data_IF_743673544279
#
_entry.id   IF_743673544279
#
_cell.length_a   1.000
_cell.length_b   1.000
_cell.length_c   1.000
_cell.angle_alpha   90.00
_cell.angle_beta   90.00
_cell.angle_gamma   90.00
#
_symmetry.space_group_name_H-M   'P 1'
#
loop_
_entity.id
_entity.type
_entity.pdbx_description
1 polymer ?
#
# COMPACT_ATOMS: atom_id res chain seq x y z
N UNK A 1 -2.71 39.03 15.31
CA UNK A 1 -1.94 37.53 16.00
C UNK A 1 -2.43 36.11 15.23
N UNK A 2 -1.52 35.53 14.82
CA UNK A 2 -2.05 33.91 14.34
C UNK A 2 -2.30 32.74 15.17
N UNK A 3 -2.29 32.99 16.51
CA UNK A 3 -2.59 31.69 17.47
C UNK A 3 -2.86 32.62 18.88
N UNK A 4 -4.20 32.29 19.44
CA UNK A 4 -4.78 32.57 20.19
C UNK A 4 -4.10 31.42 21.33
N UNK A 5 -3.59 32.07 22.88
CA UNK A 5 -2.94 31.78 23.54
C UNK A 5 -3.62 31.19 24.91
N UNK A 6 -4.46 29.92 25.51
CA UNK A 6 -4.78 29.28 26.52
C UNK A 6 -3.93 28.68 27.55
N UNK A 7 -3.62 28.81 28.70
CA UNK A 7 -2.72 27.88 29.34
C UNK A 7 -2.36 26.60 29.38
N UNK A 8 -3.21 26.06 28.24
CA UNK A 8 -3.45 24.51 28.29
C UNK A 8 -3.37 24.23 26.97
N UNK A 9 -3.52 25.12 25.74
CA UNK A 9 -3.49 24.74 24.33
C UNK A 9 -3.38 25.93 23.48
N UNK A 10 -2.57 25.96 22.29
CA UNK A 10 -2.01 26.49 20.82
C UNK A 10 -3.60 26.50 20.31
N UNK A 11 -4.26 27.43 19.85
CA UNK A 11 -5.52 27.41 18.74
C UNK A 11 -5.00 28.78 17.53
N UNK A 12 -5.55 28.20 16.73
CA UNK A 12 -5.46 29.31 15.84
C UNK A 12 -6.48 30.17 16.04
N UNK A 13 -6.03 31.67 15.73
CA UNK A 13 -7.11 32.81 15.78
C UNK A 13 -8.24 32.95 14.20
N UNK A 14 -8.74 33.67 14.32
CA UNK A 14 -9.94 33.47 12.79
C UNK A 14 -8.55 33.98 11.51
N UNK A 15 -7.70 35.07 11.77
CA UNK A 15 -6.42 35.30 10.69
C UNK A 15 -5.62 34.52 11.05
N UNK A 16 -5.26 33.59 11.90
CA UNK A 16 -4.56 31.99 11.65
C UNK A 16 -5.09 31.41 10.56
N UNK A 17 -6.48 31.33 10.87
CA UNK A 17 -7.14 30.15 9.99
C UNK A 17 -6.95 30.45 8.76
N UNK A 18 -6.95 31.44 7.96
CA UNK A 18 -6.73 32.63 7.41
C UNK A 18 -5.49 32.49 6.14
N UNK A 19 -4.78 32.64 7.17
CA UNK A 19 -3.33 32.60 6.78
C UNK A 19 -3.13 31.00 6.50
N UNK A 20 -3.23 30.03 7.27
CA UNK A 20 -2.92 28.75 7.53
C UNK A 20 -3.05 28.12 5.47
N UNK A 21 -4.43 28.75 5.16
CA UNK A 21 -4.34 27.70 3.90
C UNK A 21 -3.76 28.53 2.80
N UNK A 22 -2.87 29.87 2.74
CA UNK A 22 -2.06 30.16 1.79
C UNK A 22 -0.97 29.36 2.23
N UNK A 23 -0.35 29.82 3.46
CA UNK A 23 0.70 28.96 4.25
C UNK A 23 1.02 27.17 3.15
N UNK A 24 0.19 26.90 3.33
CA UNK A 24 -0.16 25.15 3.43
C UNK A 24 0.01 25.56 1.53
N UNK A 25 -0.76 25.77 1.02
CA UNK A 25 -0.63 26.48 -0.30
C UNK A 25 1.34 26.49 -1.17
N UNK A 26 1.97 27.69 -0.20
CA UNK A 26 2.92 28.06 -0.20
C UNK A 26 4.02 26.80 0.05
N UNK A 27 3.86 26.02 0.91
CA UNK A 27 4.64 24.79 1.05
C UNK A 27 4.05 24.26 0.09
N UNK A 28 3.03 23.95 -0.37
CA UNK A 28 3.20 22.71 -1.78
C UNK A 28 3.56 23.42 -2.61
N UNK A 29 3.48 24.62 -3.33
CA UNK A 29 4.12 24.86 -4.11
C UNK A 29 5.74 24.80 -4.31
N UNK A 30 6.53 25.21 -2.59
CA UNK A 30 7.70 24.90 -2.77
C UNK A 30 8.26 23.44 -3.11
N UNK A 31 7.61 22.79 -2.84
CA UNK A 31 7.59 21.34 -2.27
C UNK A 31 7.27 20.78 -4.32
N UNK A 32 6.64 21.45 -4.84
CA UNK A 32 6.43 20.87 -6.50
C UNK A 32 7.49 21.75 -7.29
N UNK A 33 7.96 22.74 -6.55
CA UNK A 33 9.31 23.31 -7.57
C UNK A 33 10.44 22.37 -7.21
N UNK A 34 10.78 21.90 -5.87
CA UNK A 34 11.89 20.87 -5.78
C UNK A 34 11.69 19.30 -6.67
N UNK A 35 10.31 18.74 -6.86
CA UNK A 35 9.89 17.84 -7.29
C UNK A 35 10.52 17.97 -9.00
N UNK A 36 10.19 19.01 -9.79
CA UNK A 36 10.74 19.50 -11.06
C UNK A 36 11.67 19.01 -10.93
N UNK A 37 12.58 19.92 -9.90
CA UNK A 37 13.72 20.23 -10.33
C UNK A 37 14.37 18.60 -10.14
N UNK A 38 14.17 17.53 -9.31
CA UNK A 38 14.05 16.51 -8.83
C UNK A 38 13.97 15.32 -10.64
N UNK A 39 12.38 15.39 -10.86
CA UNK A 39 12.28 14.90 -12.06
C UNK A 39 13.94 15.36 -13.26
N UNK A 40 13.97 16.79 -13.42
CA UNK A 40 15.04 16.98 -14.95
C UNK A 40 16.42 16.34 -14.63
N UNK A 41 16.81 15.81 -13.25
CA UNK A 41 18.16 15.27 -13.05
C UNK A 41 18.03 14.38 -13.59
N UNK A 42 16.80 12.95 -12.67
CA UNK A 42 16.25 11.93 -13.12
C UNK A 42 16.64 11.43 -14.67
N UNK A 43 15.90 12.36 -15.35
CA UNK A 43 16.05 12.14 -16.67
C UNK A 43 17.18 12.49 -16.66
N UNK A 44 18.32 13.19 -16.60
CA UNK A 44 19.11 13.83 -17.50
C UNK A 44 20.16 12.40 -16.98
N UNK A 45 20.13 11.31 -15.66
CA UNK A 45 20.82 10.48 -15.45
C UNK A 45 20.57 8.92 -16.12
N UNK A 46 19.43 9.57 -16.67
CA UNK A 46 18.95 8.15 -17.52
C UNK A 46 18.21 7.11 -16.35
N UNK A 47 17.61 7.63 -15.25
CA UNK A 47 17.25 6.36 -14.05
C UNK A 47 15.77 6.64 -13.93
N UNK A 48 15.09 5.57 -13.86
CA UNK A 48 13.86 5.68 -12.54
C UNK A 48 14.09 5.09 -11.82
N UNK A 49 12.76 5.63 -10.64
CA UNK A 49 12.44 4.87 -9.05
C UNK A 49 11.28 4.65 -9.24
N UNK A 50 10.76 3.14 -8.65
CA UNK A 50 9.72 2.56 -8.42
C UNK A 50 9.58 2.32 -7.14
N UNK A 51 8.79 2.42 -6.52
CA UNK A 51 8.33 2.17 -5.47
C UNK A 51 6.73 1.23 -5.65
N UNK A 52 7.23 -0.15 -4.53
CA UNK A 52 6.57 -1.42 -4.27
C UNK A 52 6.28 -1.79 -3.12
N UNK A 53 5.47 -2.65 -2.98
CA UNK A 53 4.71 -3.43 -1.34
C UNK A 53 5.49 -4.71 -1.83
N UNK A 54 6.31 -4.67 -1.02
CA UNK A 54 6.83 -6.72 -0.79
C UNK A 54 5.69 -7.54 -1.04
N UNK A 55 6.08 -8.43 -1.84
CA UNK A 55 5.18 -9.51 -2.63
C UNK A 55 4.11 -9.33 -3.65
N UNK A 56 3.80 -8.02 -3.33
CA UNK A 56 2.76 -7.88 -4.41
C UNK A 56 3.22 -7.55 -5.74
N UNK A 57 4.18 -6.80 -6.09
CA UNK A 57 5.69 -6.65 -7.01
C UNK A 57 5.32 -7.44 -8.27
N UNK A 58 5.37 -8.89 -7.40
CA UNK A 58 5.85 -10.63 -8.54
C UNK A 58 4.87 -10.62 -9.26
N UNK A 59 3.85 -10.48 -9.72
CA UNK A 59 2.49 -10.30 -10.31
C UNK A 59 2.58 -9.23 -11.50
N UNK A 60 3.56 -7.90 -11.25
CA UNK A 60 3.59 -6.98 -12.42
C UNK A 60 5.21 -6.84 -12.90
N UNK A 61 6.04 -6.70 -11.63
CA UNK A 61 7.16 -6.36 -11.87
C UNK A 61 7.85 -7.25 -13.10
N UNK A 62 7.72 -8.05 -12.85
CA UNK A 62 8.86 -8.95 -14.17
C UNK A 62 8.36 -8.08 -15.58
N UNK A 63 6.92 -8.02 -15.80
CA UNK A 63 6.66 -7.91 -17.18
C UNK A 63 6.98 -5.86 -17.40
N UNK A 64 7.02 -5.16 -16.30
CA UNK A 64 7.77 -3.88 -16.08
C UNK A 64 9.14 -3.77 -16.72
N UNK A 65 9.98 -4.62 -15.72
CA UNK A 65 11.30 -5.03 -15.99
C UNK A 65 11.72 -5.38 -17.21
N UNK A 66 11.26 -6.24 -18.36
CA UNK A 66 11.52 -7.12 -19.30
C UNK A 66 11.30 -6.46 -20.06
N UNK A 67 10.08 -5.01 -20.37
CA UNK A 67 9.68 -4.24 -21.66
C UNK A 67 10.71 -3.13 -21.12
N UNK A 68 11.30 -2.99 -20.03
CA UNK A 68 12.10 -1.46 -19.72
C UNK A 68 13.65 -2.23 -20.34
N UNK A 69 13.86 -3.29 -19.99
CA UNK A 69 15.11 -3.30 -20.47
C UNK A 69 15.42 -4.28 -21.96
N UNK A 70 14.08 -4.58 -22.35
CA UNK A 70 13.97 -4.30 -24.55
C UNK A 70 14.32 -3.10 -25.07
N UNK A 71 13.23 -1.84 -24.26
CA UNK A 71 13.15 -0.74 -25.03
C UNK A 71 14.34 0.33 -24.65
N UNK A 72 14.73 0.56 -23.38
CA UNK A 72 16.00 1.03 -22.26
C UNK A 72 16.90 0.47 -22.35
N UNK A 73 17.43 -0.19 -22.66
CA UNK A 73 18.70 -1.33 -21.86
C UNK A 73 19.62 -0.87 -21.11
N UNK A 74 20.18 0.89 -21.21
CA UNK A 74 20.85 1.53 -20.52
C UNK A 74 20.14 2.23 -19.52
N UNK A 75 19.08 2.22 -18.93
CA UNK A 75 18.04 2.75 -17.62
C UNK A 75 18.78 2.10 -16.74
N UNK A 76 18.94 3.02 -15.33
CA UNK A 76 19.47 2.92 -14.61
C UNK A 76 17.91 2.45 -13.67
N UNK A 77 17.83 1.42 -13.03
CA UNK A 77 15.83 1.14 -12.42
C UNK A 77 16.70 0.60 -10.89
N UNK A 78 15.59 1.49 -10.61
CA UNK A 78 16.05 1.72 -8.70
C UNK A 78 14.63 1.66 -8.13
N UNK A 79 14.98 0.37 -7.52
CA UNK A 79 13.25 -0.61 -6.89
C UNK A 79 13.54 -0.54 -5.39
N UNK A 80 12.60 0.06 -4.99
CA UNK A 80 12.20 0.74 -3.43
C UNK A 80 11.01 -0.21 -2.79
N UNK A 81 11.11 -0.89 -1.75
CA UNK A 81 10.04 -1.93 -0.89
C UNK A 81 9.72 -0.65 0.33
N UNK A 82 8.61 -0.04 0.06
CA UNK A 82 8.28 0.90 0.88
C UNK A 82 6.86 0.41 1.25
N UNK A 83 6.48 0.90 2.64
CA UNK A 83 4.74 1.02 3.18
C UNK A 83 4.37 1.86 1.86
N UNK A 84 2.53 1.60 1.78
CA UNK A 84 1.50 2.47 1.16
C UNK A 84 2.33 3.94 1.02
N UNK A 85 2.09 4.41 2.61
CA UNK A 85 2.07 5.85 2.82
C UNK A 85 3.66 6.48 2.55
N UNK A 86 4.95 5.69 2.82
CA UNK A 86 5.73 6.00 2.24
C UNK A 86 6.18 6.49 0.63
N UNK A 87 5.61 5.45 0.21
CA UNK A 87 5.46 5.15 -1.52
C UNK A 87 4.60 6.59 -1.90
N UNK A 88 3.70 7.09 -1.21
CA UNK A 88 2.94 8.49 -1.59
C UNK A 88 3.77 9.24 -1.11
N UNK A 89 4.11 9.26 -0.06
CA UNK A 89 4.73 10.42 0.20
C UNK A 89 6.00 11.03 -0.29
N UNK A 90 7.20 10.07 -1.38
CA UNK A 90 8.02 10.08 -1.56
C UNK A 90 7.75 10.19 -3.72
N UNK A 91 6.63 9.88 -3.61
CA UNK A 91 5.99 10.39 -5.21
C UNK A 91 5.71 11.98 -5.16
N UNK A 92 4.79 12.28 -3.89
CA UNK A 92 5.18 13.64 -3.76
C UNK A 92 5.82 14.73 -3.96
N UNK A 93 6.81 13.90 -3.47
CA UNK A 93 8.09 14.68 -3.34
C UNK A 93 9.26 14.23 -4.70
N UNK A 94 8.37 14.13 -5.72
CA UNK A 94 9.38 13.47 -7.16
C UNK A 94 10.76 12.91 -6.43
N UNK A 95 10.52 11.82 -5.35
CA UNK A 95 11.94 11.15 -5.17
C UNK A 95 11.47 9.07 -5.62
N UNK A 96 9.91 9.27 -6.03
CA UNK A 96 9.71 8.02 -6.94
C UNK A 96 9.16 8.68 -8.08
N UNK A 97 9.14 7.96 -9.37
CA UNK A 97 8.60 8.17 -10.57
C UNK A 97 7.13 7.10 -11.20
N UNK A 98 6.79 6.23 -10.19
CA UNK A 98 6.10 4.94 -10.06
C UNK A 98 5.80 4.56 -9.05
N UNK A 99 4.77 4.63 -8.28
CA UNK A 99 4.07 3.78 -6.75
C UNK A 99 3.47 2.66 -7.32
N UNK A 100 3.19 1.54 -6.83
CA UNK A 100 2.87 -0.07 -6.21
C UNK A 100 2.06 0.34 -5.21
N UNK A 101 0.58 0.21 -5.28
CA UNK A 101 -0.08 0.51 -3.64
C UNK A 101 -1.29 0.00 -3.61
N UNK A 102 -1.82 -0.40 -2.72
CA UNK A 102 -3.27 -0.54 -2.62
C UNK A 102 -4.30 0.17 -2.14
N UNK A 103 -3.73 1.52 -2.62
CA UNK A 103 -4.47 2.70 -2.38
C UNK A 103 -4.25 3.72 -3.49
N UNK A 104 -5.70 4.04 -3.85
CA UNK A 104 -5.89 4.85 -4.68
C UNK A 104 -5.85 6.35 -4.85
N UNK A 105 -4.56 6.99 -4.90
CA UNK A 105 -4.72 8.43 -4.52
C UNK A 105 -5.45 9.12 -5.95
N UNK A 106 -6.75 9.93 -5.05
CA UNK A 106 -7.24 11.07 -5.24
C UNK A 106 -6.49 12.70 -5.04
N UNK A 107 -5.73 12.66 -6.48
CA UNK A 107 -5.20 14.14 -6.28
C UNK A 107 -5.20 14.93 -7.70
N UNK A 108 -4.94 16.00 -8.02
CA UNK A 108 -5.26 16.28 -9.61
C UNK A 108 -4.19 15.91 -10.12
N UNK A 109 -2.63 16.20 -9.67
CA UNK A 109 -1.66 16.04 -10.15
C UNK A 109 -1.23 14.23 -10.92
N UNK A 110 -1.95 13.44 -10.21
CA UNK A 110 -1.79 11.82 -10.10
C UNK A 110 -2.48 11.17 -11.02
N UNK A 111 -2.22 10.27 -11.48
CA UNK A 111 -2.93 9.36 -12.43
C UNK A 111 -2.80 8.27 -12.14
N UNK A 112 -3.98 6.93 -11.65
CA UNK A 112 -3.84 5.77 -11.18
C UNK A 112 -4.01 4.78 -12.32
N UNK A 113 -3.52 3.77 -12.75
CA UNK A 113 -3.80 2.55 -13.14
C UNK A 113 -4.44 1.26 -12.23
N UNK A 114 -5.48 1.05 -12.10
CA UNK A 114 -6.07 -0.26 -11.83
C UNK A 114 -5.17 -1.43 -12.72
N UNK A 115 -4.29 -2.41 -11.39
CA UNK A 115 -3.71 -3.37 -12.01
C UNK A 115 -4.13 -4.66 -11.80
N UNK A 116 -5.20 -4.74 -10.84
CA UNK A 116 -6.14 -6.16 -10.43
C UNK A 116 -6.74 -5.61 -8.79
N UNK A 117 -7.40 -6.85 -9.16
CA UNK A 117 -8.39 -6.80 -7.52
C UNK A 117 -8.28 -8.37 -7.43
N UNK A 118 -7.57 -8.44 -6.41
CA UNK A 118 -7.19 -10.31 -5.20
C UNK A 118 -8.50 -9.90 -4.42
N UNK A 119 -8.55 -11.47 -3.96
CA UNK A 119 -9.79 -12.13 -3.04
C UNK A 119 -8.42 -12.09 -1.68
N UNK A 120 -9.42 -11.79 -0.40
CA UNK A 120 -8.85 -12.11 0.65
C UNK A 120 -8.98 -13.23 1.31
N UNK A 121 -8.24 -14.30 1.88
CA UNK A 121 -8.26 -15.15 2.23
C UNK A 121 -8.26 -15.18 3.87
N UNK A 122 -9.18 -15.79 4.39
CA UNK A 122 -8.94 -15.96 6.27
C UNK A 122 -8.07 -17.43 6.32
N UNK A 123 -6.62 -17.55 6.95
CA UNK A 123 -5.55 -18.52 6.92
C UNK A 123 -5.34 -18.72 8.37
N UNK A 124 -5.13 -19.99 8.73
CA UNK A 124 -4.51 -20.55 9.75
C UNK A 124 -3.73 -22.17 9.57
N UNK A 125 -2.95 -22.17 10.50
CA UNK A 125 -2.61 -23.47 10.70
C UNK A 125 -3.63 -24.59 10.97
N UNK A 126 -3.41 -25.44 10.51
CA UNK A 126 -4.05 -26.82 11.11
C UNK A 126 -4.52 -27.07 12.00
N UNK A 127 -3.62 -26.86 12.79
CA UNK A 127 -4.39 -26.77 14.27
C UNK A 127 -5.13 -25.83 15.57
N UNK A 128 -5.18 -24.68 14.60
CA UNK A 128 -6.19 -23.87 15.53
C UNK A 128 -7.81 -24.26 14.92
N UNK A 129 -7.72 -24.53 13.63
CA UNK A 129 -9.01 -25.01 12.81
C UNK A 129 -9.04 -26.68 12.34
N UNK A 130 -9.17 -27.45 13.35
CA UNK A 130 -8.90 -28.80 12.67
C UNK A 130 -10.42 -29.55 11.50
N UNK A 131 -11.52 -28.61 11.83
CA UNK A 131 -12.29 -29.21 11.44
C UNK A 131 -12.50 -28.77 9.93
N UNK A 132 -13.50 -29.03 8.80
CA UNK A 132 -13.55 -28.38 8.34
C UNK A 132 -14.92 -27.60 7.72
N UNK A 133 -15.46 -27.51 8.88
CA UNK A 133 -16.45 -26.49 9.04
C UNK A 133 -16.50 -24.90 8.44
N UNK A 134 -17.55 -24.45 8.66
CA UNK A 134 -16.91 -23.17 8.14
C UNK A 134 -16.79 -22.17 9.77
N UNK A 135 -16.19 -21.42 9.44
CA UNK A 135 -16.07 -20.55 10.93
C UNK A 135 -16.96 -19.35 10.45
N UNK A 136 -17.58 -18.61 11.79
CA UNK A 136 -18.37 -17.49 12.13
C UNK A 136 -17.04 -16.66 12.43
N UNK A 137 -17.01 -15.59 11.60
CA UNK A 137 -16.12 -14.27 12.13
C UNK A 137 -16.08 -13.70 13.16
N UNK A 138 -16.95 -13.78 13.84
CA UNK A 138 -17.50 -13.72 15.49
C UNK A 138 -16.80 -14.60 16.25
N UNK A 139 -16.40 -15.88 15.98
CA UNK A 139 -15.32 -16.52 16.71
C UNK A 139 -13.83 -15.84 17.07
N UNK A 140 -13.71 -15.23 15.64
CA UNK A 140 -12.52 -15.09 16.40
C UNK A 140 -11.97 -13.92 17.02
N UNK A 141 -12.94 -13.32 18.29
CA UNK A 141 -12.41 -12.95 18.88
C UNK A 141 -12.28 -13.59 19.99
N UNK A 142 -11.92 -15.10 19.99
CA UNK A 142 -11.61 -15.84 21.00
C UNK A 142 -10.14 -16.54 20.58
N UNK A 143 -9.60 -15.88 19.52
CA UNK A 143 -8.51 -16.37 19.11
C UNK A 143 -7.30 -15.45 18.57
N UNK A 144 -5.95 -15.67 18.43
CA UNK A 144 -5.09 -14.63 17.95
C UNK A 144 -5.31 -14.04 17.07
N UNK A 145 -5.40 -13.07 16.42
CA UNK A 145 -5.43 -12.22 15.14
C UNK A 145 -4.03 -12.07 14.39
N UNK A 146 -3.79 -12.32 13.56
CA UNK A 146 -2.11 -11.12 12.92
C UNK A 146 -2.86 -10.23 11.79
N UNK A 147 -2.33 -9.38 12.32
CA UNK A 147 -3.04 -7.86 11.82
C UNK A 147 -1.94 -7.19 10.89
N UNK A 148 -1.97 -6.38 10.10
CA UNK A 148 -0.91 -5.72 9.34
C UNK A 148 -1.44 -4.02 10.15
N UNK A 149 -0.67 -3.31 10.67
CA UNK A 149 -0.71 -1.84 10.88
C UNK A 149 -1.26 -1.29 9.54
N UNK A 150 -2.20 -0.38 10.38
CA UNK A 150 -2.53 0.63 9.75
C UNK A 150 -1.80 1.26 8.62
N UNK A 151 -0.54 1.61 9.29
CA UNK A 151 0.18 2.72 8.49
C UNK A 151 1.16 2.05 7.57
N UNK A 152 1.39 0.46 7.60
CA UNK A 152 1.54 -0.28 6.52
C UNK A 152 0.87 -0.55 5.20
N UNK A 153 -0.57 -0.60 5.28
CA UNK A 153 -1.43 -0.89 4.63
C UNK A 153 -3.06 -0.13 4.74
N UNK A 154 -3.07 0.96 4.87
CA UNK A 154 -4.14 2.14 5.59
C UNK A 154 -5.51 1.35 4.96
N UNK A 155 -5.60 1.16 3.83
CA UNK A 155 -7.16 0.58 3.04
C UNK A 155 -7.44 -1.09 3.39
N UNK A 156 -6.58 -2.31 3.24
CA UNK A 156 -6.40 -3.22 4.05
C UNK A 156 -6.59 -3.55 5.36
N UNK A 157 -5.89 -2.54 6.52
CA UNK A 157 -7.01 -2.47 7.43
C UNK A 157 -7.92 -1.86 7.40
N UNK A 158 -8.53 -0.68 7.26
CA UNK A 158 -9.82 0.08 6.86
C UNK A 158 -10.65 -1.38 6.62
N UNK A 159 -10.62 -2.15 5.66
CA UNK A 159 -11.39 -3.29 5.09
C UNK A 159 -11.64 -4.28 6.27
N UNK A 160 -10.56 -4.60 6.83
CA UNK A 160 -10.49 -5.52 8.19
C UNK A 160 -11.13 -5.31 9.41
N UNK A 161 -10.95 -3.79 9.53
CA UNK A 161 -11.77 -3.25 10.48
C UNK A 161 -13.16 -3.00 10.25
N UNK A 162 -13.68 -2.80 8.99
CA UNK A 162 -15.27 -2.38 8.97
C UNK A 162 -15.82 -4.38 9.11
N UNK A 163 -15.01 -5.16 8.85
CA UNK A 163 -15.62 -6.55 8.97
C UNK A 163 -15.40 -7.16 10.05
N UNK A 164 -14.45 -6.99 11.43
CA UNK A 164 -13.42 -6.97 12.90
C UNK A 164 -13.97 -6.45 13.46
N UNK A 165 -14.70 -5.13 13.49
CA UNK A 165 -14.90 -4.22 14.05
C UNK A 165 -13.82 -4.18 15.50
N UNK A 166 -12.12 -4.14 15.10
CA UNK A 166 -11.02 -4.35 15.72
C UNK A 166 -11.19 -3.39 16.87
N UNK A 167 -11.35 -2.23 16.99
CA UNK A 167 -11.73 -1.75 18.76
C UNK A 167 -12.58 -2.59 19.97
N UNK A 168 -13.19 -3.86 19.08
CA UNK A 168 -14.06 -4.20 19.80
C UNK A 168 -13.02 -5.54 20.54
N UNK A 169 -12.03 -5.99 19.81
CA UNK A 169 -11.44 -7.12 19.88
C UNK A 169 -10.28 -6.83 21.10
N UNK A 170 -10.17 -7.99 21.97
CA UNK A 170 -8.98 -7.98 23.21
C UNK A 170 -7.47 -7.14 22.49
N UNK A 171 -6.72 -6.59 22.80
CA UNK A 171 -5.46 -5.87 22.32
C UNK A 171 -4.45 -7.12 22.52
N UNK A 172 -4.61 -8.15 23.47
CA UNK A 172 -3.58 -9.21 23.35
C UNK A 172 -3.73 -10.56 22.75
N UNK A 173 -4.88 -10.29 22.38
CA UNK A 173 -5.29 -11.01 20.42
C UNK A 173 -4.72 -10.79 19.24
N UNK A 174 -4.32 -9.28 19.19
CA UNK A 174 -4.15 -8.61 17.90
C UNK A 174 -2.32 -9.05 17.98
N UNK A 175 -1.98 -9.79 17.14
CA UNK A 175 -0.29 -10.25 16.63
C UNK A 175 -0.16 -8.72 15.73
N UNK A 176 0.29 -7.63 15.79
CA UNK A 176 0.39 -6.36 14.84
C UNK A 176 2.04 -6.46 13.76
N UNK A 177 1.69 -6.41 13.19
CA UNK A 177 2.46 -7.07 11.95
C UNK A 177 2.97 -5.70 10.95
N UNK A 178 4.09 -5.37 10.53
CA UNK A 178 4.68 -4.01 9.77
C UNK A 178 4.96 -4.34 8.15
N UNK A 179 4.89 -5.88 7.99
CA UNK A 179 5.71 -6.34 6.51
C UNK A 179 4.50 -8.03 6.51
N UNK A 180 4.86 -8.19 5.16
CA UNK A 180 4.41 -9.14 4.55
C UNK A 180 4.82 -10.46 5.00
N UNK A 181 6.54 -10.32 5.37
CA UNK A 181 6.92 -11.61 5.79
C UNK A 181 7.15 -11.78 6.87
N UNK A 182 6.77 -10.74 7.94
CA UNK A 182 6.41 -11.59 9.51
C UNK A 182 4.96 -12.42 9.18
N UNK A 183 4.08 -11.69 8.51
CA UNK A 183 2.83 -11.89 8.31
C UNK A 183 2.65 -13.34 7.96
N UNK A 184 3.71 -13.84 6.85
CA UNK A 184 3.43 -14.95 6.83
C UNK A 184 4.30 -16.14 7.66
N UNK A 185 4.98 -15.31 8.11
CA UNK A 185 5.77 -16.18 9.29
C UNK A 185 5.24 -16.61 10.22
N UNK A 186 4.58 -15.36 10.77
CA UNK A 186 3.40 -15.98 12.19
C UNK A 186 2.53 -16.96 11.76
N UNK A 187 1.96 -16.64 10.71
CA UNK A 187 0.94 -17.60 10.20
C UNK A 187 1.63 -19.22 10.18
N UNK A 188 2.68 -19.20 9.24
CA UNK A 188 3.48 -20.70 9.42
C UNK A 188 3.62 -21.18 10.89
N UNK A 189 4.21 -20.41 11.36
CA UNK A 189 4.28 -20.83 13.03
C UNK A 189 3.12 -21.35 13.25
N UNK A 190 2.17 -20.85 12.92
CA UNK A 190 0.42 -21.02 13.78
C UNK A 190 -0.17 -20.24 14.49
N UNK A 191 0.88 -19.12 14.87
CA UNK A 191 0.67 -18.11 15.91
C UNK A 191 -1.20 -17.44 16.46
N UNK A 192 -1.77 -17.63 14.96
CA UNK A 192 -3.04 -16.94 14.53
C UNK A 192 -3.51 -16.97 13.63
N UNK A 193 -5.29 -16.54 13.16
CA UNK A 193 -5.43 -16.72 12.47
C UNK A 193 -5.09 -15.21 11.58
N UNK A 194 -4.84 -15.42 10.49
CA UNK A 194 -4.60 -14.30 9.26
C UNK A 194 -5.52 -14.16 8.18
N UNK A 195 -5.54 -12.94 7.77
CA UNK A 195 -6.34 -12.43 6.38
C UNK A 195 -4.99 -12.21 5.51
N UNK A 196 -5.46 -12.50 4.14
CA UNK A 196 -4.27 -12.67 3.56
C UNK A 196 -4.49 -12.58 2.19
N UNK A 197 -4.10 -11.60 1.07
CA UNK A 197 -4.19 -11.25 -0.11
C UNK A 197 -3.64 -13.24 -0.85
N UNK A 198 -4.73 -13.39 -1.99
CA UNK A 198 -4.15 -14.54 -2.59
C UNK A 198 -2.82 -14.49 -3.09
N UNK A 199 -1.65 -14.04 -3.52
CA UNK A 199 -0.70 -13.77 -3.88
C UNK A 199 0.49 -14.43 -2.88
N UNK A 200 -0.04 -14.04 -1.29
CA UNK A 200 0.49 -14.46 -0.17
C UNK A 200 0.59 -16.42 -0.18
N UNK A 201 -0.90 -17.19 -0.61
CA UNK A 201 -0.63 -18.32 -0.06
C UNK A 201 0.22 -19.22 -0.99
N UNK A 202 0.93 -18.82 -1.82
CA UNK A 202 2.03 -19.67 -2.33
C UNK A 202 3.56 -19.36 -1.65
N UNK A 203 3.49 -18.70 -0.46
CA UNK A 203 4.16 -18.52 0.43
C UNK A 203 3.75 -19.45 1.82
N UNK A 204 2.92 -19.87 1.82
CA UNK A 204 2.41 -20.63 3.05
C UNK A 204 3.04 -21.86 3.17
N UNK A 205 3.29 -22.63 4.30
CA UNK A 205 3.40 -24.01 4.68
C UNK A 205 2.39 -25.14 4.09
N UNK A 206 2.54 -26.17 3.99
CA UNK A 206 1.58 -27.33 3.70
C UNK A 206 0.34 -27.34 4.95
N UNK A 207 0.85 -27.20 6.24
CA UNK A 207 0.02 -27.28 7.33
C UNK A 207 -0.75 -25.74 7.40
N UNK A 208 -1.11 -25.19 6.94
CA UNK A 208 -1.45 -23.93 6.72
C UNK A 208 -2.96 -23.69 5.87
N UNK A 209 -4.05 -23.67 6.00
CA UNK A 209 -4.77 -24.03 4.97
C UNK A 209 -5.97 -22.75 4.49
N UNK A 210 -6.51 -22.84 3.79
CA UNK A 210 -7.91 -21.69 3.51
C UNK A 210 -9.07 -21.89 4.60
N UNK A 211 -9.17 -20.92 5.53
CA UNK A 211 -10.66 -21.40 6.56
C UNK A 211 -12.00 -20.27 5.69
N UNK A 212 -12.81 -21.63 5.55
CA UNK A 212 -14.25 -20.88 4.95
C UNK A 212 -14.96 -20.22 6.27
N UNK A 213 -14.95 -18.75 5.67
CA UNK A 213 -16.33 -17.82 6.65
C UNK A 213 -17.45 -17.99 6.04
N UNK A 214 -18.16 -17.61 7.50
CA UNK A 214 -19.89 -17.36 7.24
C UNK A 214 -20.34 -16.30 6.24
N UNK A 215 -19.33 -15.43 6.68
CA UNK A 215 -19.55 -14.23 5.52
C UNK A 215 -18.07 -14.11 4.21
N UNK A 216 -18.46 -13.46 3.25
CA UNK A 216 -17.67 -13.00 1.82
C UNK A 216 -16.57 -11.64 2.52
N UNK A 217 -15.25 -12.54 2.34
CA UNK A 217 -14.46 -11.80 2.16
C UNK A 217 -14.18 -10.55 1.40
N UNK A 218 -13.79 -9.35 1.93
CA UNK A 218 -13.56 -8.50 1.03
C UNK A 218 -12.74 -8.75 0.33
N UNK A 219 -12.25 -7.89 -1.45
CA UNK A 219 -11.69 -7.74 -2.62
C UNK A 219 -10.74 -6.62 -1.86
N UNK A 220 -9.21 -6.60 -2.31
CA UNK A 220 -8.14 -5.78 -2.57
C UNK A 220 -7.24 -5.49 -3.55
N UNK A 221 -7.59 -4.15 -4.22
CA UNK A 221 -7.05 -3.23 -5.28
C UNK A 221 -5.34 -3.53 -5.30
N UNK A 222 -4.72 -3.38 -6.45
CA UNK A 222 -3.62 -2.75 -6.48
C UNK A 222 -3.26 -1.82 -7.78
N UNK A 223 -2.72 -0.90 -7.77
CA UNK A 223 -2.74 0.38 -8.18
C UNK A 223 -1.62 0.92 -8.57
N UNK A 224 -1.02 1.25 -10.04
CA UNK A 224 0.22 1.93 -10.18
C UNK A 224 -0.53 3.31 -9.97
N UNK A 225 0.32 4.04 -9.27
CA UNK A 225 -0.01 5.64 -9.41
C UNK A 225 1.53 6.58 -9.53
N UNK A 226 1.22 7.53 -10.27
CA UNK A 226 2.36 8.35 -10.66
C UNK A 226 1.89 9.65 -11.17
N UNK A 227 2.92 10.84 -11.52
CA UNK A 227 2.87 12.02 -11.50
C UNK A 227 2.34 12.02 -13.06
N UNK A 228 1.10 12.70 -13.57
CA UNK A 228 0.47 12.71 -15.04
C UNK A 228 1.42 13.84 -15.66
N UNK A 229 2.30 14.70 -15.21
CA UNK A 229 2.81 15.75 -15.91
C UNK A 229 4.29 14.85 -16.36
N UNK A 230 4.53 13.97 -15.74
CA UNK A 230 6.47 13.88 -15.24
C UNK A 230 6.78 13.52 -17.17
N UNK A 231 7.74 13.86 -17.12
CA UNK A 231 8.21 14.11 -18.50
C UNK A 231 9.60 12.71 -18.72
N UNK A 232 9.40 11.79 -17.84
CA UNK A 232 10.48 10.78 -17.74
C UNK A 232 9.93 9.14 -19.01
N UNK A 233 10.90 9.09 -19.80
CA UNK A 233 10.05 8.64 -21.05
C UNK A 233 10.09 7.00 -20.66
N UNK A 234 10.84 6.45 -19.76
CA UNK A 234 10.70 5.28 -18.91
C UNK A 234 9.21 4.80 -18.40
N UNK A 235 8.69 5.90 -18.19
CA UNK A 235 7.72 5.90 -17.05
C UNK A 235 6.29 5.88 -17.94
N UNK A 236 6.38 6.72 -19.55
CA UNK A 236 5.68 6.75 -20.43
C UNK A 236 5.53 4.80 -20.87
N UNK A 237 6.39 4.49 -21.47
CA UNK A 237 6.69 3.00 -21.63
C UNK A 237 6.15 1.91 -20.57
N UNK A 238 6.45 1.58 -19.26
CA UNK A 238 5.61 1.53 -18.47
C UNK A 238 4.47 1.79 -18.23
N UNK A 239 3.70 3.17 -18.28
CA UNK A 239 2.01 2.49 -18.42
C UNK A 239 1.83 2.44 -19.56
N UNK A 240 1.93 2.21 -20.79
CA UNK A 240 1.69 1.72 -21.96
C UNK A 240 1.92 0.01 -21.66
N UNK A 241 2.48 -0.41 -21.15
CA UNK A 241 2.97 -2.22 -20.73
C UNK A 241 1.86 -2.22 -20.08
N UNK A 242 1.84 -1.40 -19.08
CA UNK A 242 0.73 -2.24 -17.52
C UNK A 242 -0.70 -1.69 -18.37
N UNK A 243 -1.31 -0.86 -19.31
CA UNK A 243 -2.23 -0.69 -19.79
C UNK A 243 -2.76 -1.84 -20.63
N UNK A 244 -2.14 -2.01 -21.45
CA UNK A 244 -1.94 -3.66 -22.24
C UNK A 244 -1.94 -4.84 -21.57
N UNK A 245 -1.45 -4.57 -20.40
CA UNK A 245 -1.67 -6.23 -19.87
C UNK A 245 -2.66 -6.42 -19.00
N UNK A 246 -3.72 -5.17 -18.68
CA UNK A 246 -5.43 -5.11 -18.09
C UNK A 246 -6.10 -5.44 -19.02
N UNK A 247 -5.82 -5.34 -20.38
CA UNK A 247 -7.05 -5.80 -21.32
C UNK A 247 -6.85 -7.21 -21.76
N UNK A 248 -6.54 -7.81 -21.10
CA UNK A 248 -6.32 -9.08 -21.59
C UNK A 248 -6.52 -10.08 -20.25
#
# INVERSE_FOLDING_TARGET
>A
MLFGRSSRKVKLTDEGQAFQIYAEKALENAKLAVAAARQVAQQKNNQIHIGFLNVAEIKVMPQILAQLKKTMPDLKIHLHSLTCMEQIQRLKNAELDLCITRFHLDHPDFENIHLLTEQIYLIAAQHLHSTDRILKLQELKNHNIIMCEQNASPVFYEKLDQLLNIDQLEHEQLLWVTNVLQHINLTNMGMGFSFAPEYLLRFLNDHVKIIQTDQMLPKLGLYATFNKNSQNPALKIITQALKNTINI
#
